data_IF_742430109326
#
_entry.id   IF_742430109326
#
_cell.length_a   1.000
_cell.length_b   1.000
_cell.length_c   1.000
_cell.angle_alpha   90.00
_cell.angle_beta   90.00
_cell.angle_gamma   90.00
#
_symmetry.space_group_name_H-M   'P 1'
#
loop_
_entity.id
_entity.type
_entity.pdbx_description
1 polymer ?
#
# COMPACT_ATOMS: atom_id res chain seq x y z
N UNK A 1 -7.72 -7.40 25.55
CA UNK A 1 -6.75 -8.19 25.04
C UNK A 1 -7.04 -7.64 23.52
N UNK A 2 -6.03 -6.35 23.74
CA UNK A 2 -6.10 -5.58 22.35
C UNK A 2 -5.41 -6.51 20.81
N UNK A 3 -6.18 -7.00 20.38
CA UNK A 3 -5.90 -7.58 19.13
C UNK A 3 -5.40 -6.94 18.23
N UNK A 4 -3.55 -6.71 18.51
CA UNK A 4 -3.89 -6.00 17.08
C UNK A 4 -3.63 -6.58 15.50
N UNK A 5 -4.62 -5.48 14.96
CA UNK A 5 -5.05 -5.53 13.76
C UNK A 5 -4.16 -6.25 12.72
N UNK A 6 -4.42 -7.30 12.80
CA UNK A 6 -3.57 -8.74 11.68
C UNK A 6 -3.99 -8.05 10.02
N UNK A 7 -2.85 -8.57 9.12
CA UNK A 7 -3.12 -8.60 7.93
C UNK A 7 -3.58 -9.66 6.99
N UNK A 8 -4.36 -10.03 6.56
CA UNK A 8 -5.30 -11.34 5.66
C UNK A 8 -4.35 -11.95 4.82
N UNK A 9 -2.97 -11.31 4.79
CA UNK A 9 -1.84 -12.35 4.00
C UNK A 9 -0.67 -12.06 4.55
N UNK A 10 0.16 -12.66 4.15
CA UNK A 10 1.63 -12.95 4.58
C UNK A 10 2.44 -12.25 3.22
N UNK A 11 3.83 -11.57 3.98
CA UNK A 11 4.53 -11.00 2.64
C UNK A 11 5.35 -11.69 1.53
N UNK A 12 5.36 -13.17 1.55
CA UNK A 12 5.88 -13.79 0.45
C UNK A 12 4.76 -14.36 -0.49
N UNK A 13 3.36 -13.91 -0.02
CA UNK A 13 2.14 -14.13 -0.71
C UNK A 13 1.50 -12.79 -1.99
N UNK A 14 2.53 -11.86 -1.48
CA UNK A 14 2.14 -10.16 -1.90
C UNK A 14 2.83 -10.61 -3.59
N UNK A 15 2.11 -10.24 -4.62
CA UNK A 15 2.08 -10.16 -5.99
C UNK A 15 2.79 -8.95 -6.43
N UNK A 16 2.05 -7.71 -5.96
CA UNK A 16 2.07 -6.56 -6.01
C UNK A 16 1.72 -5.73 -5.49
N UNK A 17 2.37 -4.62 -5.18
CA UNK A 17 1.79 -3.35 -4.32
C UNK A 17 1.49 -2.40 -5.07
N UNK A 18 0.25 -1.87 -4.79
CA UNK A 18 0.51 -0.03 -5.79
C UNK A 18 0.19 0.79 -4.47
N UNK A 19 0.39 1.98 -4.59
CA UNK A 19 0.09 3.31 -4.32
C UNK A 19 -0.31 4.11 -5.10
N UNK A 20 -1.73 5.09 -4.42
CA UNK A 20 -1.97 5.78 -5.35
C UNK A 20 -3.04 6.98 -4.42
N UNK A 21 -3.30 8.21 -4.77
CA UNK A 21 -3.79 9.22 -4.19
C UNK A 21 -4.97 9.21 -4.52
N UNK A 22 -6.15 9.29 -3.94
CA UNK A 22 -7.32 9.26 -4.30
C UNK A 22 -7.98 10.26 -4.30
N UNK A 23 -8.03 11.03 -5.41
CA UNK A 23 -8.75 12.77 -5.74
C UNK A 23 -10.25 12.57 -5.30
N UNK A 24 -10.59 12.89 -3.54
CA UNK A 24 -11.23 13.41 -3.04
C UNK A 24 -11.55 14.82 -2.69
N UNK A 25 -12.68 15.67 -3.04
CA UNK A 25 -12.66 17.40 -3.16
C UNK A 25 -12.24 17.46 -1.78
N UNK A 26 -12.14 16.70 -0.92
CA UNK A 26 -11.81 17.20 0.56
C UNK A 26 -11.23 16.38 1.45
N UNK A 27 -10.49 15.35 0.91
CA UNK A 27 -9.49 14.34 1.30
C UNK A 27 -8.43 13.75 0.42
N UNK A 28 -7.25 13.86 0.78
CA UNK A 28 -6.11 14.07 0.29
C UNK A 28 -5.46 12.61 1.00
N UNK A 29 -5.79 11.11 0.78
CA UNK A 29 -5.57 10.20 1.08
C UNK A 29 -4.89 9.34 0.20
N UNK A 30 -3.88 9.17 0.86
CA UNK A 30 -2.84 7.70 0.08
C UNK A 30 -3.47 6.46 0.56
N UNK A 31 -3.86 5.56 -0.89
CA UNK A 31 -4.39 4.15 -0.63
C UNK A 31 -3.19 3.38 -1.18
N UNK A 32 -3.50 1.82 -0.93
CA UNK A 32 -2.57 1.20 -1.17
C UNK A 32 -3.46 -0.06 -1.85
N UNK A 33 -3.23 -0.79 -2.79
CA UNK A 33 -3.57 -1.82 -3.34
C UNK A 33 -2.22 -3.15 -3.20
N UNK A 34 -2.72 -3.76 -2.51
CA UNK A 34 -1.78 -5.08 -2.18
C UNK A 34 -2.33 -6.18 -3.28
N UNK A 35 -2.11 -6.64 -3.96
CA UNK A 35 -2.18 -7.89 -5.03
C UNK A 35 -1.83 -8.87 -4.40
N UNK A 36 -2.27 -10.21 -4.04
CA UNK A 36 -2.73 -11.41 -3.54
C UNK A 36 -2.89 -12.24 -4.00
N UNK A 37 -1.93 -13.49 -4.85
CA UNK A 37 -2.74 -14.58 -5.52
C UNK A 37 -3.68 -14.20 -6.55
N UNK A 38 -3.89 -13.22 -7.38
CA UNK A 38 -4.55 -12.63 -7.84
C UNK A 38 -5.98 -11.98 -7.49
N UNK A 39 -5.82 -11.94 -5.88
CA UNK A 39 -7.15 -10.88 -5.54
C UNK A 39 -6.25 -9.59 -4.83
N UNK A 40 -7.41 -8.71 -4.97
CA UNK A 40 -7.12 -7.10 -4.79
C UNK A 40 -7.51 -6.99 -3.38
N UNK A 41 -6.69 -5.94 -2.25
CA UNK A 41 -6.87 -6.16 -1.02
C UNK A 41 -6.76 -4.33 -1.15
N UNK A 42 -7.61 -4.04 -1.07
CA UNK A 42 -7.58 -2.16 -0.62
C UNK A 42 -7.22 -1.64 0.75
N UNK A 43 -6.41 -0.96 0.64
CA UNK A 43 -6.20 -0.54 1.94
C UNK A 43 -6.09 0.84 1.99
N UNK A 44 -6.03 2.06 3.19
CA UNK A 44 -5.72 3.33 3.21
C UNK A 44 -5.19 3.78 4.10
N UNK A 45 -4.24 5.04 4.49
CA UNK A 45 -3.82 5.64 5.66
C UNK A 45 -4.54 5.60 7.09
N UNK A 46 -5.68 5.74 6.94
CA UNK A 46 -6.30 5.61 8.03
C UNK A 46 -7.24 4.16 8.34
N UNK A 47 -6.59 3.41 7.60
CA UNK A 47 -6.80 1.68 8.37
C UNK A 47 -5.82 1.20 9.30
N UNK A 48 -7.02 1.03 10.54
CA UNK A 48 -6.27 0.44 11.32
C UNK A 48 -4.85 -0.22 11.27
N UNK A 49 -4.92 -1.26 10.22
CA UNK A 49 -3.90 -2.22 9.76
C UNK A 49 -2.94 -1.34 9.06
N UNK A 50 -3.13 -0.03 8.81
CA UNK A 50 -1.67 0.50 7.70
C UNK A 50 -0.32 0.65 8.17
N UNK A 51 -0.13 1.04 9.88
CA UNK A 51 1.18 0.41 10.47
C UNK A 51 1.91 -1.01 9.66
N UNK A 52 0.80 -1.95 10.10
CA UNK A 52 1.34 -3.42 9.97
C UNK A 52 1.64 -4.03 8.86
N UNK A 53 0.88 -3.05 7.74
CA UNK A 53 0.77 -3.22 5.99
C UNK A 53 2.14 -2.59 5.76
N UNK A 54 2.75 -1.26 6.18
CA UNK A 54 3.84 -0.87 5.96
C UNK A 54 4.78 -1.62 6.24
N UNK A 55 5.22 -2.01 7.66
CA UNK A 55 6.05 -2.99 7.99
C UNK A 55 6.22 -4.11 7.69
N UNK A 56 5.16 -4.89 7.31
CA UNK A 56 5.18 -5.99 6.23
C UNK A 56 5.96 -5.71 4.73
N UNK A 57 5.98 -4.69 4.35
CA UNK A 57 6.92 -4.51 3.02
C UNK A 57 7.76 -4.69 3.39
N UNK A 58 8.62 -4.25 4.59
CA UNK A 58 10.26 -4.38 4.83
C UNK A 58 11.13 -5.40 4.52
N UNK A 59 10.25 -6.70 4.69
CA UNK A 59 10.19 -8.24 3.94
C UNK A 59 10.32 -8.54 2.81
N UNK A 60 9.87 -7.60 1.91
CA UNK A 60 9.98 -7.67 0.21
C UNK A 60 10.98 -7.09 -0.25
N UNK A 61 12.16 -8.38 -0.66
CA UNK A 61 12.77 -8.06 -1.39
C UNK A 61 12.53 -7.21 -2.85
N UNK A 62 13.11 -5.51 -3.01
CA UNK A 62 12.90 -5.29 -4.27
C UNK A 62 11.74 -4.02 -4.25
N UNK A 63 11.38 -4.32 -3.11
CA UNK A 63 10.27 -3.03 -2.95
C UNK A 63 11.08 -1.61 -2.68
N UNK A 64 10.77 -0.79 -3.26
CA UNK A 64 10.71 0.84 -3.42
C UNK A 64 10.31 1.57 -2.17
N UNK A 65 11.26 1.84 -1.52
CA UNK A 65 11.28 2.70 -0.60
C UNK A 65 11.31 3.94 -0.32
N UNK A 66 11.30 4.48 -1.98
CA UNK A 66 10.99 6.17 -2.55
C UNK A 66 9.17 5.80 -2.90
N UNK A 67 8.74 5.08 -2.98
CA UNK A 67 7.46 5.48 -3.32
C UNK A 67 6.17 6.32 -2.80
N UNK A 68 7.07 7.14 -1.62
CA UNK A 68 5.91 7.48 -0.44
C UNK A 68 6.17 9.19 -1.87
N UNK A 69 7.57 9.72 -1.68
CA UNK A 69 7.88 10.53 -2.81
C UNK A 69 7.19 10.96 -4.08
N UNK A 70 6.92 9.59 -4.93
CA UNK A 70 6.56 9.25 -6.27
C UNK A 70 4.94 9.34 -5.85
N UNK A 71 4.30 9.02 -4.91
CA UNK A 71 2.73 8.57 -5.14
C UNK A 71 2.40 10.69 -4.59
N UNK A 72 3.60 10.60 -3.88
CA UNK A 72 2.92 12.64 -3.57
C UNK A 72 3.01 13.29 -4.81
N UNK A 73 3.92 13.24 -6.17
CA UNK A 73 3.86 13.71 -7.10
C UNK A 73 3.38 13.59 -8.45
N UNK A 74 2.30 14.19 -8.93
CA UNK A 74 1.78 15.59 -9.21
C UNK A 74 1.16 16.08 -7.98
N UNK A 75 1.04 17.04 -7.23
CA UNK A 75 0.15 17.55 -6.17
C UNK A 75 -1.26 17.10 -7.21
N UNK A 76 -2.55 17.28 -6.36
CA UNK A 76 -4.01 17.09 -6.75
C UNK A 76 -4.13 16.24 -8.20
N UNK A 77 -3.60 15.37 -8.53
CA UNK A 77 -3.54 13.83 -9.69
C UNK A 77 -3.10 13.35 -8.91
N UNK A 78 -4.50 12.12 -9.55
CA UNK A 78 -4.26 10.64 -9.52
C UNK A 78 -2.77 9.55 -9.96
N UNK A 79 -1.76 9.61 -8.43
CA UNK A 79 -0.70 9.21 -9.22
C UNK A 79 -0.73 7.73 -8.90
N UNK A 80 -0.71 6.30 -9.42
CA UNK A 80 -0.75 5.57 -9.71
C UNK A 80 1.15 5.23 -9.14
N UNK A 81 1.91 4.67 -8.00
CA UNK A 81 3.22 4.36 -8.29
C UNK A 81 3.32 2.85 -7.55
N UNK A 82 3.79 1.95 -8.39
CA UNK A 82 3.89 0.82 -8.49
C UNK A 82 5.28 0.36 -7.85
N UNK A 83 5.04 0.00 -5.95
CA UNK A 83 6.34 0.14 -5.07
C UNK A 83 7.00 -1.31 -5.10
N UNK A 84 5.80 -2.44 -5.75
CA UNK A 84 6.97 -3.70 -5.44
C UNK A 84 5.82 -4.53 -6.80
N UNK A 85 7.08 -5.61 -7.83
CA UNK A 85 5.80 -6.57 -8.30
C UNK A 85 6.91 -7.89 -8.07
N UNK A 86 6.18 -8.69 -7.95
CA UNK A 86 6.70 -10.14 -8.11
C UNK A 86 7.56 -10.49 -9.28
N UNK A 87 8.94 -11.20 -9.34
CA UNK A 87 9.36 -11.27 -10.11
C UNK A 87 8.97 -13.00 -10.33
#
# INVERSE_FOLDING_TARGET
MSGEPSLPFSPPQIDRVTFFKRDEITTDLICCEVVVSGQIHFFHEECAEWRALLNSFCDLTGFDDNWFAKVQCPPFEACETVAFVRR
#
